data_IF_620382462115
#
_entry.id   IF_620382462115
#
_cell.length_a   1.000
_cell.length_b   1.000
_cell.length_c   1.000
_cell.angle_alpha   90.00
_cell.angle_beta   90.00
_cell.angle_gamma   90.00
#
_symmetry.space_group_name_H-M   'P 1'
#
loop_
_entity.id
_entity.type
_entity.pdbx_description
1 polymer ?
#
# COMPACT_ATOMS: atom_id res chain seq x y z
N UNK A 1 -11.11 -6.10 -20.84
CA UNK A 1 -11.19 -5.87 -19.75
C UNK A 1 -11.66 -7.51 -19.30
N UNK A 2 -10.32 -8.14 -18.62
CA UNK A 2 -10.81 -9.45 -18.31
C UNK A 2 -11.54 -9.65 -16.64
N UNK A 3 -12.43 -10.54 -16.90
CA UNK A 3 -13.42 -10.65 -15.54
C UNK A 3 -12.06 -10.59 -14.24
N UNK A 4 -12.62 -10.22 -12.95
CA UNK A 4 -12.33 -10.74 -11.78
C UNK A 4 -12.01 -11.93 -11.88
N UNK A 5 -11.03 -12.67 -11.10
CA UNK A 5 -10.65 -13.85 -10.72
C UNK A 5 -12.62 -13.88 -9.69
N UNK A 6 -13.62 -14.32 -9.98
CA UNK A 6 -14.62 -14.20 -9.14
C UNK A 6 -14.54 -15.60 -8.38
N UNK A 7 -14.23 -15.29 -7.05
CA UNK A 7 -14.43 -16.22 -5.94
C UNK A 7 -15.13 -17.48 -5.75
N UNK A 8 -14.31 -18.81 -5.97
CA UNK A 8 -15.43 -19.94 -6.03
C UNK A 8 -16.54 -19.23 -4.51
N UNK A 9 -18.05 -19.56 -5.20
CA UNK A 9 -18.53 -19.62 -3.62
C UNK A 9 -18.40 -20.40 -2.30
N UNK A 10 -17.37 -21.44 -1.95
CA UNK A 10 -17.04 -22.38 -1.33
C UNK A 10 -15.18 -21.99 -0.73
N UNK A 11 -14.47 -20.84 -1.84
CA UNK A 11 -12.72 -20.60 -1.46
C UNK A 11 -13.10 -19.95 -0.29
N UNK A 12 -12.23 -19.82 0.71
CA UNK A 12 -12.32 -18.79 1.61
C UNK A 12 -11.22 -17.65 1.19
N UNK A 13 -11.29 -16.63 1.87
CA UNK A 13 -10.48 -15.15 0.97
C UNK A 13 -9.27 -15.67 1.29
N UNK A 14 -8.80 -14.70 -0.01
CA UNK A 14 -7.27 -14.34 -0.42
C UNK A 14 -6.30 -13.15 -0.12
N UNK A 15 -5.81 -13.35 1.31
CA UNK A 15 -5.19 -12.41 1.77
C UNK A 15 -4.13 -12.25 1.61
N UNK A 16 -3.29 -10.94 1.49
CA UNK A 16 -1.97 -10.50 1.16
C UNK A 16 -1.47 -9.42 2.58
N UNK A 17 -0.57 -9.97 2.92
CA UNK A 17 -0.14 -8.87 4.12
C UNK A 17 1.23 -8.70 3.64
N UNK A 18 1.66 -7.05 3.74
CA UNK A 18 3.04 -6.87 3.22
C UNK A 18 3.86 -6.04 4.54
N UNK A 19 5.19 -6.59 4.34
CA UNK A 19 5.97 -6.00 5.55
C UNK A 19 6.47 -4.70 5.34
N UNK A 20 6.86 -4.00 6.32
CA UNK A 20 7.55 -2.69 6.37
C UNK A 20 9.12 -3.23 6.35
N UNK A 21 9.84 -2.62 5.15
CA UNK A 21 11.26 -3.19 5.17
C UNK A 21 12.14 -2.00 4.39
N UNK A 22 11.78 -0.80 4.06
CA UNK A 22 12.98 0.11 3.09
C UNK A 22 13.14 -0.92 2.02
N UNK A 23 14.34 -0.61 1.26
CA UNK A 23 14.64 -1.69 0.03
C UNK A 23 14.88 -3.17 -0.12
N UNK A 24 14.42 -3.57 0.99
CA UNK A 24 14.20 -5.21 0.48
C UNK A 24 13.28 -5.13 0.57
N UNK A 25 12.25 -4.54 0.81
CA UNK A 25 10.40 -4.68 -0.41
C UNK A 25 10.82 -5.37 -1.63
N UNK A 26 11.86 -4.96 -2.51
CA UNK A 26 12.21 -5.97 -3.51
C UNK A 26 12.56 -7.57 -3.39
N UNK A 27 12.94 -7.64 -2.46
CA UNK A 27 12.76 -9.53 -1.57
C UNK A 27 11.19 -9.71 -1.94
N UNK A 28 10.16 -8.68 -0.98
CA UNK A 28 9.00 -8.89 -1.16
C UNK A 28 8.39 -9.04 -2.22
N UNK A 29 8.51 -8.48 -3.28
CA UNK A 29 8.21 -8.61 -4.70
C UNK A 29 8.83 -9.87 -5.54
N UNK A 30 10.10 -10.13 -5.03
CA UNK A 30 10.60 -11.36 -5.89
C UNK A 30 9.97 -12.79 -5.83
N UNK A 31 9.47 -12.78 -4.02
CA UNK A 31 8.83 -13.72 -3.99
C UNK A 31 7.71 -13.62 -4.61
N UNK A 32 6.50 -12.50 -4.18
CA UNK A 32 5.64 -12.17 -4.40
C UNK A 32 5.19 -12.95 -6.41
N UNK A 33 6.45 -12.42 -6.76
CA UNK A 33 6.42 -12.85 -8.27
C UNK A 33 6.82 -14.41 -8.77
N UNK A 34 7.18 -15.09 -7.88
CA UNK A 34 7.40 -16.87 -7.70
C UNK A 34 5.49 -17.35 -7.55
N UNK A 35 5.43 -16.72 -6.48
CA UNK A 35 4.10 -17.10 -6.11
C UNK A 35 3.00 -17.23 -6.85
N UNK A 36 2.53 -15.64 -7.47
CA UNK A 36 1.86 -15.01 -8.36
C UNK A 36 2.40 -16.91 -9.95
N UNK A 37 3.48 -16.22 -10.64
CA UNK A 37 3.99 -17.35 -11.30
C UNK A 37 3.61 -18.98 -10.80
N UNK A 38 3.36 -19.63 -9.84
CA UNK A 38 3.03 -20.71 -9.63
C UNK A 38 1.53 -20.64 -9.29
N UNK A 39 0.88 -19.73 -9.21
CA UNK A 39 -0.91 -19.39 -9.03
C UNK A 39 -1.19 -19.76 -10.52
N UNK A 40 -0.01 -19.08 -11.60
CA UNK A 40 -0.74 -19.43 -13.39
C UNK A 40 -0.63 -20.58 -13.55
N UNK A 41 0.07 -21.51 -13.15
CA UNK A 41 0.46 -22.73 -13.56
C UNK A 41 -0.16 -23.97 -13.10
N UNK A 42 -1.02 -23.54 -11.86
CA UNK A 42 -1.18 -24.98 -10.88
C UNK A 42 -2.84 -24.31 -10.29
N UNK A 43 -3.02 -23.14 -10.40
CA UNK A 43 -4.96 -22.94 -10.07
C UNK A 43 -5.89 -23.03 -11.72
N UNK A 44 -6.70 -23.53 -11.38
CA UNK A 44 -7.91 -23.78 -12.60
C UNK A 44 -8.62 -22.62 -12.69
N UNK A 45 -8.54 -21.55 -11.82
CA UNK A 45 -9.11 -20.58 -11.96
C UNK A 45 -7.94 -19.49 -13.24
N UNK A 46 -6.97 -19.72 -13.00
CA UNK A 46 -5.89 -18.69 -13.90
C UNK A 46 -6.23 -19.05 -15.56
N UNK A 47 -5.90 -17.74 -16.29
CA UNK A 47 -5.82 -17.87 -17.61
C UNK A 47 -4.56 -18.64 -18.05
N UNK A 48 -4.56 -19.81 -19.34
CA UNK A 48 -3.03 -20.24 -19.40
C UNK A 48 -2.11 -19.36 -20.10
N UNK A 49 -1.19 -19.49 -19.30
CA UNK A 49 -0.10 -18.29 -19.83
C UNK A 49 -0.05 -17.02 -19.94
N UNK A 50 -0.83 -16.60 -18.51
CA UNK A 50 -1.12 -15.51 -18.19
C UNK A 50 -0.66 -14.98 -16.64
N UNK A 51 0.02 -14.23 -15.89
CA UNK A 51 -0.39 -14.57 -14.31
C UNK A 51 -0.71 -13.58 -14.36
N UNK A 52 -2.35 -13.69 -13.17
CA UNK A 52 -3.40 -13.27 -12.79
C UNK A 52 -2.15 -11.79 -12.27
N UNK A 53 -2.86 -10.58 -12.11
CA UNK A 53 -2.71 -9.42 -11.44
C UNK A 53 -2.94 -9.58 -9.94
N UNK A 54 -2.37 -9.46 -9.29
CA UNK A 54 -2.50 -9.54 -7.53
C UNK A 54 -4.10 -8.87 -6.99
N UNK A 55 -4.42 -7.87 -7.61
CA UNK A 55 -5.53 -7.47 -7.30
C UNK A 55 -6.38 -8.20 -7.87
N UNK A 56 -6.39 -9.11 -9.05
CA UNK A 56 -7.51 -10.11 -9.38
C UNK A 56 -7.44 -11.24 -8.67
N UNK A 57 -6.49 -11.71 -7.88
CA UNK A 57 -5.99 -12.83 -7.09
C UNK A 57 -6.62 -12.89 -5.64
N UNK A 58 -5.80 -11.40 -4.71
CA UNK A 58 -6.30 -10.96 -3.59
C UNK A 58 -7.89 -10.62 -3.50
N UNK A 59 -8.47 -10.84 -2.35
CA UNK A 59 -9.50 -9.98 -2.40
C UNK A 59 -9.12 -8.88 -1.14
N UNK A 60 -7.75 -8.91 -0.42
CA UNK A 60 -7.98 -7.80 0.11
C UNK A 60 -5.82 -7.81 0.55
N UNK A 61 -5.53 -6.46 0.27
CA UNK A 61 -3.90 -6.14 0.31
C UNK A 61 -3.80 -5.72 1.37
N UNK A 62 -2.58 -5.50 2.05
CA UNK A 62 -2.52 -4.87 3.39
C UNK A 62 -1.16 -4.69 3.17
N UNK A 63 -0.66 -3.51 3.88
CA UNK A 63 1.12 -3.07 4.04
C UNK A 63 1.02 -2.29 4.03
N UNK A 64 2.70 -2.03 5.52
CA UNK A 64 2.97 -1.05 5.93
C UNK A 64 4.40 -0.59 5.82
N UNK A 65 4.40 0.64 5.19
CA UNK A 65 5.90 1.15 5.08
C UNK A 65 5.94 0.99 3.74
N UNK A 66 7.57 0.62 3.09
CA UNK A 66 7.66 -0.45 1.97
C UNK A 66 6.37 -0.89 1.47
N UNK A 67 5.33 -1.59 2.41
CA UNK A 67 4.65 -3.18 2.02
C UNK A 67 3.40 -1.87 1.88
N UNK A 68 3.10 -1.15 2.27
CA UNK A 68 2.22 -0.20 2.35
C UNK A 68 2.52 0.56 0.49
N UNK A 69 3.48 0.84 0.61
CA UNK A 69 3.67 0.66 -0.88
C UNK A 69 3.31 0.10 -2.09
N UNK A 70 4.02 -1.09 -1.72
CA UNK A 70 4.10 -2.06 -2.81
C UNK A 70 2.03 -2.25 -2.83
N UNK A 71 1.25 -2.55 -1.49
CA UNK A 71 -0.01 -2.93 -1.68
C UNK A 71 -0.78 -1.96 -2.86
N UNK A 72 -0.66 -0.52 -2.63
CA UNK A 72 -0.89 0.55 -3.25
C UNK A 72 -0.89 0.18 -4.94
N UNK A 73 0.80 -0.01 -5.35
CA UNK A 73 1.10 -0.30 -6.37
C UNK A 73 0.29 -1.60 -7.17
N UNK A 74 0.43 -2.94 -6.38
CA UNK A 74 -0.31 -4.16 -6.67
C UNK A 74 -1.91 -3.96 -6.71
N UNK A 75 -2.27 -3.52 -5.83
CA UNK A 75 -3.95 -3.12 -5.32
C UNK A 75 -4.78 -2.14 -5.96
N UNK A 76 -4.70 -0.76 -5.39
CA UNK A 76 -5.10 0.43 -5.58
C UNK A 76 -4.40 0.82 -7.56
N UNK A 77 -3.65 1.03 -8.11
CA UNK A 77 -2.85 1.35 -9.11
C UNK A 77 -3.43 0.35 -10.03
N UNK A 78 -3.65 -1.39 -9.48
CA UNK A 78 -3.63 -2.69 -10.35
C UNK A 78 -2.65 -3.15 -11.18
N UNK A 79 -1.68 -2.99 -11.15
CA UNK A 79 0.12 -3.04 -11.51
C UNK A 79 0.04 -4.70 -11.18
N UNK A 80 1.09 -5.48 -12.44
CA UNK A 80 1.67 -6.60 -12.54
C UNK A 80 2.71 -6.46 -11.31
N UNK A 81 3.14 -7.59 -10.88
CA UNK A 81 4.47 -7.98 -9.89
C UNK A 81 5.57 -7.63 -10.63
N UNK A 82 5.58 -7.62 -11.85
CA UNK A 82 6.88 -6.77 -12.66
C UNK A 82 6.72 -5.69 -12.82
N UNK A 83 5.90 -4.72 -13.22
CA UNK A 83 5.81 -3.19 -13.18
C UNK A 83 5.85 -2.65 -11.81
N UNK A 84 4.85 -3.28 -10.66
CA UNK A 84 5.67 -2.89 -9.71
C UNK A 84 6.64 -2.82 -8.66
N UNK A 85 7.80 -3.82 -9.45
CA UNK A 85 9.07 -4.41 -8.76
C UNK A 85 10.07 -2.98 -9.91
N UNK A 86 9.52 -2.65 -11.06
CA UNK A 86 9.85 -1.70 -11.68
C UNK A 86 10.67 -0.89 -11.42
N UNK A 87 9.15 -0.02 -11.03
CA UNK A 87 8.44 1.24 -10.32
C UNK A 87 9.06 1.37 -8.90
N UNK A 88 9.11 0.02 -8.12
CA UNK A 88 9.48 0.75 -7.02
C UNK A 88 11.03 0.94 -7.01
N UNK A 89 11.60 0.04 -7.49
CA UNK A 89 13.10 -0.34 -7.99
C UNK A 89 13.79 1.36 -8.33
N UNK A 90 12.80 1.87 -9.19
CA UNK A 90 13.31 3.14 -9.69
C UNK A 90 13.15 4.76 -8.92
N UNK A 91 11.56 4.48 -8.18
CA UNK A 91 11.56 5.20 -6.73
C UNK A 91 12.45 4.91 -5.59
N UNK A 92 12.91 4.17 -5.30
CA UNK A 92 14.37 3.64 -4.42
C UNK A 92 15.39 4.42 -4.70
N UNK A 93 15.75 4.07 -5.94
CA UNK A 93 16.87 5.00 -6.77
C UNK A 93 16.55 6.53 -6.96
N UNK A 94 15.53 6.98 -6.92
CA UNK A 94 16.06 8.21 -6.97
C UNK A 94 15.78 9.34 -5.41
N UNK A 95 14.71 8.42 -4.53
CA UNK A 95 14.70 9.11 -3.62
C UNK A 95 15.70 8.82 -2.33
N UNK A 96 16.99 7.66 -2.54
CA UNK A 96 18.01 7.13 -1.67
C UNK A 96 19.41 7.53 -1.88
N UNK A 97 19.28 8.32 -3.21
CA UNK A 97 20.03 8.55 -4.33
C UNK A 97 21.15 10.10 -3.10
N UNK A 98 20.42 10.59 -2.48
CA UNK A 98 20.59 12.46 -1.41
C UNK A 98 20.53 11.97 -0.31
N UNK A 99 21.61 12.29 0.76
CA UNK A 99 21.24 12.02 2.21
C UNK A 99 21.28 13.80 2.61
N UNK A 100 20.80 14.15 3.47
CA UNK A 100 20.70 15.40 3.85
C UNK A 100 22.10 15.56 4.26
N UNK A 101 22.65 16.80 4.77
CA UNK A 101 23.54 17.27 6.15
C UNK A 101 23.38 16.70 6.98
N UNK A 102 24.07 16.63 8.14
CA UNK A 102 23.90 16.11 9.62
C UNK A 102 23.73 17.63 10.41
N UNK A 103 22.37 17.97 10.14
CA UNK A 103 21.34 18.88 10.80
C UNK A 103 20.24 19.22 10.51
N UNK A 104 19.62 18.32 9.19
CA UNK A 104 18.46 18.14 9.32
C UNK A 104 17.09 17.17 9.85
N UNK A 105 15.91 17.82 9.93
CA UNK A 105 15.30 16.01 10.47
C UNK A 105 14.77 15.21 9.19
N UNK A 106 14.90 14.34 9.42
CA UNK A 106 14.83 12.77 8.69
C UNK A 106 16.20 12.73 7.45
N UNK A 107 16.42 11.59 7.46
CA UNK A 107 17.85 11.63 6.41
C UNK A 107 17.68 11.61 5.48
N UNK A 108 16.29 11.61 4.38
CA UNK A 108 15.74 11.95 3.56
C UNK A 108 15.64 13.32 2.87
N UNK A 109 15.30 13.71 1.57
CA UNK A 109 14.18 14.19 1.40
C UNK A 109 12.64 13.94 1.00
N UNK A 110 11.49 14.41 1.89
CA UNK A 110 10.41 14.34 1.92
C UNK A 110 9.66 14.40 0.48
N UNK A 111 10.07 16.02 0.14
CA UNK A 111 9.54 16.21 -1.34
C UNK A 111 10.04 15.48 -2.46
N UNK A 112 11.52 14.58 -2.29
CA UNK A 112 11.59 13.57 -3.85
C UNK A 112 10.70 12.63 -3.69
N UNK A 113 10.38 12.18 -2.41
CA UNK A 113 10.02 10.62 -2.04
C UNK A 113 8.15 11.36 -2.37
N UNK A 114 7.87 12.28 -2.15
CA UNK A 114 6.43 12.74 -2.92
C UNK A 114 6.51 13.00 -4.46
N UNK A 115 7.65 13.51 -5.12
CA UNK A 115 7.74 13.92 -6.48
C UNK A 115 7.87 12.43 -7.27
N UNK A 116 8.54 11.87 -6.37
CA UNK A 116 8.31 10.31 -7.31
C UNK A 116 6.88 9.68 -6.82
N UNK A 117 6.22 9.58 -6.02
CA UNK A 117 4.83 8.83 -5.75
C UNK A 117 4.03 9.52 -6.69
N UNK A 118 3.97 10.83 -6.58
CA UNK A 118 3.14 11.63 -7.81
C UNK A 118 3.17 11.44 -9.11
N UNK A 119 4.24 10.85 -9.63
CA UNK A 119 4.92 10.38 -10.62
C UNK A 119 4.46 9.10 -11.54
N UNK A 120 4.55 8.20 -10.24
CA UNK A 120 4.01 6.95 -10.44
C UNK A 120 2.56 7.34 -10.41
N UNK A 121 1.84 7.61 -9.69
CA UNK A 121 0.52 8.36 -9.62
C UNK A 121 -0.16 8.36 -10.84
N UNK A 122 0.42 9.72 -11.54
CA UNK A 122 0.10 10.05 -12.43
C UNK A 122 0.04 9.21 -14.02
N UNK A 123 1.09 8.37 -14.03
CA UNK A 123 1.52 7.50 -14.89
C UNK A 123 0.86 6.47 -14.73
N UNK A 124 -0.17 6.04 -13.52
CA UNK A 124 -0.75 5.00 -13.45
C UNK A 124 -2.53 4.89 -13.85
N UNK A 125 -2.83 6.38 -13.33
CA UNK A 125 -3.80 7.17 -13.38
C UNK A 125 -4.15 7.91 -14.07
N UNK A 126 -3.43 9.10 -14.88
CA UNK A 126 -3.71 10.13 -15.58
C UNK A 126 -3.81 11.07 -14.52
N UNK A 127 -3.35 11.49 -13.32
CA UNK A 127 -4.00 12.52 -12.31
C UNK A 127 -3.07 12.28 -11.09
N UNK A 128 -2.13 13.34 -11.17
CA UNK A 128 -1.08 13.25 -9.46
C UNK A 128 -2.01 13.15 -8.31
N UNK A 129 -3.19 13.37 -8.43
CA UNK A 129 -3.87 13.65 -7.17
C UNK A 129 -4.79 12.65 -7.08
N UNK A 130 -4.46 11.38 -7.91
CA UNK A 130 -5.78 10.36 -7.91
C UNK A 130 -6.81 10.49 -6.42
N UNK A 131 -7.57 9.88 -5.95
CA UNK A 131 -8.27 9.81 -4.84
C UNK A 131 -7.65 8.12 -4.53
N UNK A 132 -7.57 7.97 -2.99
CA UNK A 132 -7.21 6.76 -2.50
C UNK A 132 -8.53 6.06 -2.69
N UNK A 133 -9.64 6.42 -2.50
CA UNK A 133 -10.81 5.64 -2.61
C UNK A 133 -11.13 5.52 -4.00
N UNK A 134 -11.23 3.92 -4.43
CA UNK A 134 -11.39 3.52 -5.43
C UNK A 134 -13.14 2.66 -5.89
N UNK A 135 -13.89 3.68 -6.01
CA UNK A 135 -15.62 3.49 -6.36
C UNK A 135 -15.39 2.37 -7.36
N UNK A 136 -14.66 1.41 -7.86
CA UNK A 136 -14.99 0.16 -8.91
C UNK A 136 -15.45 -0.75 -8.08
N UNK A 137 -16.40 -1.46 -8.53
CA UNK A 137 -17.77 -2.85 -7.72
C UNK A 137 -16.21 -3.63 -7.64
N UNK A 138 -15.44 -3.75 -8.18
CA UNK A 138 -14.61 -5.06 -8.28
C UNK A 138 -13.44 -4.47 -8.52
N UNK A 139 -13.04 -3.09 -7.27
CA UNK A 139 -11.42 -3.53 -6.92
C UNK A 139 -11.52 -3.87 -5.90
N UNK A 140 -10.14 -4.56 -5.79
CA UNK A 140 -9.61 -5.22 -4.39
C UNK A 140 -8.83 -4.29 -3.96
N UNK A 141 -9.89 -4.84 -2.78
CA UNK A 141 -9.31 -4.02 -1.49
C UNK A 141 -8.35 -3.57 -0.81
N UNK A 142 -7.57 -2.73 -0.50
CA UNK A 142 -6.29 -2.06 -0.05
C UNK A 142 -6.05 -1.85 0.94
N UNK A 143 -5.29 -1.35 2.36
CA UNK A 143 -5.24 -0.19 2.76
C UNK A 143 -3.81 -0.24 2.99
N UNK A 144 -3.60 0.69 3.83
CA UNK A 144 -1.54 1.03 4.16
C UNK A 144 -2.43 1.48 5.62
N UNK A 145 -1.20 1.06 6.60
CA UNK A 145 -0.75 1.02 7.86
C UNK A 145 -0.50 2.86 7.86
N UNK A 146 -0.46 3.29 8.69
CA UNK A 146 0.29 4.32 9.29
C UNK A 146 0.03 4.74 11.19
N UNK A 147 0.76 5.35 11.69
CA UNK A 147 0.73 5.72 12.94
C UNK A 147 0.49 7.15 12.90
N UNK A 148 -1.04 7.80 13.65
CA UNK A 148 -1.45 9.02 14.01
C UNK A 148 0.13 9.67 15.46
N UNK A 149 0.64 10.95 14.74
CA UNK A 149 1.60 10.71 15.67
C UNK A 149 1.27 11.54 17.01
N UNK A 150 0.58 12.29 17.13
CA UNK A 150 -0.11 12.40 18.37
C UNK A 150 -0.94 11.14 19.33
N UNK A 151 -1.13 10.06 18.94
CA UNK A 151 -1.76 8.61 19.49
C UNK A 151 -1.37 7.78 19.43
N UNK A 152 0.22 8.18 19.46
CA UNK A 152 1.63 6.49 19.08
C UNK A 152 1.23 5.38 20.28
N UNK A 153 0.54 6.14 21.38
CA UNK A 153 0.74 5.13 22.36
C UNK A 153 -0.36 3.83 22.90
N UNK A 154 -1.29 4.02 21.43
CA UNK A 154 -2.08 3.27 21.72
C UNK A 154 -2.32 2.20 20.69
N UNK A 155 -0.79 1.91 20.37
CA UNK A 155 -0.19 0.87 19.67
C UNK A 155 -1.47 0.33 18.20
N UNK A 156 -2.32 1.86 18.20
CA UNK A 156 -3.37 1.18 16.90
C UNK A 156 -3.00 1.92 16.02
N UNK A 157 -2.64 0.83 14.47
CA UNK A 157 -2.48 1.75 13.09
C UNK A 157 -3.84 2.23 12.84
N UNK A 158 -3.44 4.01 12.45
CA UNK A 158 -4.54 4.19 11.45
C UNK A 158 -4.37 3.72 9.70
N UNK A 159 -5.95 3.02 9.24
CA UNK A 159 -5.74 2.29 7.99
C UNK A 159 -6.27 3.72 7.01
N UNK A 160 -5.34 3.74 6.11
CA UNK A 160 -6.22 4.71 5.04
C UNK A 160 -6.25 3.76 3.51
N UNK A 161 -7.53 3.45 3.45
CA UNK A 161 -8.32 2.14 2.78
C UNK A 161 -8.59 2.65 1.09
N UNK A 162 -8.67 1.84 0.31
CA UNK A 162 -9.46 2.09 -1.05
C UNK A 162 -10.88 1.71 -0.91
N UNK A 163 -11.25 1.92 -0.17
CA UNK A 163 -12.88 1.08 0.42
C UNK A 163 -13.60 1.94 1.87
N UNK A 164 -14.86 1.60 1.70
CA UNK A 164 -15.61 2.02 2.75
C UNK A 164 -16.07 1.18 3.84
N UNK A 165 -15.98 0.98 4.82
CA UNK A 165 -16.27 0.27 6.11
C UNK A 165 -17.81 1.06 6.69
N UNK A 166 -18.35 0.37 7.84
CA UNK A 166 -20.12 0.85 8.10
C UNK A 166 -19.45 1.88 9.17
N UNK A 167 -18.42 1.21 9.88
CA UNK A 167 -18.17 2.03 11.73
C UNK A 167 -16.86 3.36 11.15
N UNK A 168 -16.45 3.36 10.38
CA UNK A 168 -15.28 4.78 9.71
C UNK A 168 -15.56 5.31 8.57
N UNK A 169 -15.43 6.57 8.70
CA UNK A 169 -15.43 6.93 7.42
C UNK A 169 -14.02 7.11 6.63
N UNK A 170 -13.96 6.92 5.47
CA UNK A 170 -12.79 6.77 4.65
C UNK A 170 -12.03 8.29 4.20
N UNK A 171 -10.83 8.58 4.88
CA UNK A 171 -9.78 9.92 4.77
C UNK A 171 -9.95 10.24 3.27
N UNK A 172 -10.39 11.35 3.46
CA UNK A 172 -10.35 12.36 1.84
C UNK A 172 -9.28 13.04 2.00
N UNK A 173 -8.42 11.47 1.01
CA UNK A 173 -6.88 12.10 0.66
C UNK A 173 -7.04 11.36 -0.37
N UNK A 174 -5.24 12.00 -0.99
CA UNK A 174 -4.79 11.40 -2.14
C UNK A 174 -4.14 10.11 -2.36
N UNK A 175 -3.85 8.85 -3.37
CA UNK A 175 -3.28 8.29 -3.31
C UNK A 175 -1.40 8.22 -2.62
N UNK A 176 -1.04 9.55 -3.21
CA UNK A 176 0.38 9.83 -2.93
C UNK A 176 0.66 10.17 -1.61
N UNK A 177 -0.65 10.88 -0.66
CA UNK A 177 -1.08 11.23 0.59
C UNK A 177 -0.63 9.88 1.21
N UNK A 178 -1.73 8.54 1.04
CA UNK A 178 -1.78 7.57 2.16
C UNK A 178 0.01 7.25 1.80
N UNK A 179 0.68 6.97 0.73
CA UNK A 179 2.18 6.35 0.35
C UNK A 179 3.11 7.11 1.34
N UNK A 180 2.97 8.57 1.52
CA UNK A 180 3.80 9.20 1.87
C UNK A 180 3.51 8.86 3.32
N UNK A 181 2.33 9.11 3.77
CA UNK A 181 2.02 8.89 5.30
C UNK A 181 2.59 7.24 5.93
N UNK A 182 2.60 6.16 5.57
CA UNK A 182 2.47 4.94 5.68
C UNK A 182 4.44 5.37 5.80
N UNK A 183 5.25 5.52 4.88
CA UNK A 183 6.87 5.41 4.54
C UNK A 183 7.31 6.71 5.22
N UNK A 184 6.81 7.35 6.39
CA UNK A 184 7.05 8.76 7.15
C UNK A 184 8.05 8.27 8.37
N UNK A 185 8.39 7.16 8.05
CA UNK A 185 9.79 6.53 8.76
C UNK A 185 10.72 7.78 9.43
N UNK A 186 10.46 8.17 10.99
CA UNK A 186 10.74 9.11 11.61
C UNK A 186 12.73 9.61 11.84
N UNK A 187 13.06 8.02 11.46
CA UNK A 187 14.85 8.18 11.19
C UNK A 187 14.92 8.49 9.77
N UNK A 188 14.16 8.45 8.78
CA UNK A 188 14.76 8.76 7.40
C UNK A 188 13.36 10.13 6.95
N UNK A 189 12.39 10.16 7.06
CA UNK A 189 11.71 11.45 6.29
C UNK A 189 10.80 11.64 7.64
N UNK A 190 10.40 13.25 7.28
CA UNK A 190 9.69 13.98 8.18
C UNK A 190 8.12 13.14 8.01
N UNK A 191 7.39 13.70 9.64
CA UNK A 191 5.89 13.42 9.68
C UNK A 191 4.89 14.12 8.27
N UNK A 192 4.41 12.74 7.76
CA UNK A 192 3.11 13.29 6.70
C UNK A 192 2.06 14.08 7.74
N UNK A 193 1.20 15.02 6.98
CA UNK A 193 0.38 15.91 7.49
C UNK A 193 -0.63 15.46 6.39
N UNK A 194 -1.76 15.26 6.74
CA UNK A 194 -3.09 14.16 5.69
C UNK A 194 -4.26 15.10 6.25
N UNK A 195 -5.02 15.47 5.78
CA UNK A 195 -5.88 16.33 5.65
C UNK A 195 -6.70 17.56 4.99
N UNK A 196 -7.71 18.22 5.60
CA UNK A 196 -8.27 19.64 5.20
C UNK A 196 -7.28 20.69 5.86
N UNK A 197 -7.14 21.60 5.07
CA UNK A 197 -6.25 22.62 5.46
C UNK A 197 -6.40 23.06 7.15
N UNK A 198 -7.67 23.05 7.66
CA UNK A 198 -8.10 23.22 8.76
C UNK A 198 -8.20 22.51 9.70
N UNK A 199 -8.02 20.77 9.34
CA UNK A 199 -7.90 19.89 10.23
C UNK A 199 -7.20 18.66 9.72
N UNK A 200 -5.51 18.89 9.48
CA UNK A 200 -4.65 18.18 9.43
C UNK A 200 -4.01 17.47 10.74
N UNK A 201 -3.94 16.09 10.32
CA UNK A 201 -3.61 15.09 11.01
C UNK A 201 -2.20 14.40 10.88
N UNK A 202 -1.20 14.67 12.03
CA UNK A 202 0.55 14.45 11.23
C UNK A 202 0.29 12.44 11.72
N UNK A 203 1.07 12.17 10.73
CA UNK A 203 1.11 10.33 10.46
C UNK A 203 2.44 10.17 10.63
N UNK A 204 3.06 9.35 10.78
CA UNK A 204 4.55 8.78 10.84
C UNK A 204 4.07 6.94 10.48
N UNK A 205 5.66 6.39 10.36
CA UNK A 205 5.54 5.00 9.70
C UNK A 205 4.81 4.05 10.79
N UNK A 206 3.91 3.33 10.59
CA UNK A 206 2.96 2.33 11.78
C UNK A 206 4.33 1.60 12.17
N UNK A 207 5.51 0.84 11.59
CA UNK A 207 6.80 0.19 11.99
C UNK A 207 6.85 0.97 13.81
N UNK A 208 6.51 2.76 13.67
CA UNK A 208 7.26 3.18 14.86
C UNK A 208 5.99 2.86 15.88
N UNK A 209 5.00 2.45 15.52
CA UNK A 209 4.37 1.79 17.12
C UNK A 209 4.35 0.35 16.94
N UNK A 210 5.64 -0.43 16.47
CA UNK A 210 5.73 -1.96 16.18
C UNK A 210 4.99 -2.53 15.43
N UNK A 211 3.92 -1.76 14.20
CA UNK A 211 3.01 -2.43 13.50
C UNK A 211 4.00 -2.73 12.46
N UNK A 212 5.23 -3.41 11.84
CA UNK A 212 5.95 -3.87 11.14
C UNK A 212 5.67 -4.83 10.14
N UNK A 213 4.92 -5.42 10.46
CA UNK A 213 4.10 -6.75 10.07
C UNK A 213 2.31 -6.35 9.91
N UNK A 214 2.14 -6.31 9.42
CA UNK A 214 0.59 -6.13 9.46
C UNK A 214 -0.67 -7.12 9.53
N UNK A 215 -0.57 -8.49 9.46
CA UNK A 215 -0.69 -9.61 9.43
C UNK A 215 -2.11 -9.67 10.43
N UNK A 216 -1.94 -9.34 11.44
CA UNK A 216 -3.15 -9.34 12.31
C UNK A 216 -3.98 -8.31 12.25
N UNK A 217 -3.35 -7.01 11.86
CA UNK A 217 -3.87 -5.76 11.22
C UNK A 217 -4.90 -6.23 9.98
N UNK A 218 -4.22 -7.19 8.88
CA UNK A 218 -5.13 -7.22 7.92
C UNK A 218 -6.13 -8.40 8.20
N UNK A 219 -5.85 -9.63 8.96
CA UNK A 219 -7.00 -10.48 9.55
C UNK A 219 -8.06 -9.93 10.64
N UNK A 220 -8.08 -9.33 11.15
CA UNK A 220 -8.65 -8.34 11.87
C UNK A 220 -9.89 -6.95 10.80
N UNK A 221 -9.13 -6.32 9.64
CA UNK A 221 -9.60 -5.81 8.65
C UNK A 221 -10.55 -6.47 7.67
N UNK A 222 -10.38 -7.99 7.70
CA UNK A 222 -10.96 -8.43 6.74
C UNK A 222 -12.21 -9.18 7.57
N UNK A 223 -12.21 -9.30 8.61
CA UNK A 223 -13.59 -9.36 9.06
C UNK A 223 -14.40 -8.42 9.08
N UNK A 224 -14.21 -7.29 9.02
CA UNK A 224 -14.59 -5.85 8.87
C UNK A 224 -15.39 -5.76 7.20
N UNK A 225 -14.44 -5.75 6.55
CA UNK A 225 -14.58 -5.60 4.96
C UNK A 225 -15.50 -6.82 4.59
N UNK A 226 -15.35 -7.84 4.75
CA UNK A 226 -16.10 -9.13 4.23
C UNK A 226 -17.04 -9.58 5.49
N UNK A 227 -18.08 -8.85 6.18
CA UNK A 227 -19.08 -9.87 7.17
C UNK A 227 -19.76 -10.90 6.35
N UNK A 228 -19.88 -11.88 7.03
CA UNK A 228 -20.63 -13.21 6.84
C UNK A 228 -22.35 -12.77 6.99
#
# INVERSE_FOLDING_TARGET
MSQPFAPHPSSGLRLLSLDGGGIRGLSELVILGEIMAGIQENDYLAEPGKVPYPCQYFDLIGGTSTGGLIALLLGRLRLSVEDATRLYAEMVRQVFSEQKFRCQEGKFKATKLEEALKHIVMSSTGDPHAPMLDPGPEACKTFVCAAAANNISSATPHLFRTYTVSHNATDDCCIWEAARATSASPTFFKKMLVGRPNMQEAFVDAGSIGCNNPIQVVLQEAKLAFPN
#
